data_IF_074560039337
#
_entry.id   IF_074560039337
#
_cell.length_a   1.000
_cell.length_b   1.000
_cell.length_c   1.000
_cell.angle_alpha   90.00
_cell.angle_beta   90.00
_cell.angle_gamma   90.00
#
_symmetry.space_group_name_H-M   'P 1'
#
loop_
_entity.id
_entity.type
_entity.pdbx_description
1 polymer ?
#
# COMPACT_ATOMS: atom_id res chain seq x y z
N UNK A 1 -0.46 69.54 62.62
CA UNK A 1 -1.16 70.35 61.50
C UNK A 1 -1.19 70.04 60.44
N UNK A 2 -1.93 69.89 59.61
CA UNK A 2 -2.09 69.28 58.67
C UNK A 2 -2.84 67.61 57.97
N UNK A 3 -4.03 67.93 58.24
CA UNK A 3 -4.94 66.61 57.40
C UNK A 3 -4.21 66.86 55.69
N UNK A 4 -4.56 65.14 55.47
CA UNK A 4 -5.44 65.23 54.47
C UNK A 4 -4.98 63.91 53.97
N UNK A 5 -5.78 62.27 54.55
CA UNK A 5 -6.78 61.97 53.40
C UNK A 5 -6.38 61.75 51.72
N UNK A 6 -7.02 60.77 51.54
CA UNK A 6 -6.96 60.11 50.20
C UNK A 6 -7.22 58.35 50.12
N UNK A 7 -8.81 57.89 49.93
CA UNK A 7 -9.12 56.70 50.22
C UNK A 7 -8.82 56.34 48.65
N UNK A 8 -9.49 54.56 48.09
CA UNK A 8 -8.52 53.41 47.44
C UNK A 8 -9.01 53.39 46.38
N UNK A 9 -7.93 52.95 45.38
CA UNK A 9 -8.14 52.13 43.86
C UNK A 9 -8.85 50.88 44.11
N UNK A 10 -9.13 50.46 44.41
CA UNK A 10 -9.60 49.15 43.89
C UNK A 10 -9.68 48.61 42.40
N UNK A 11 -8.65 47.77 42.31
CA UNK A 11 -8.35 47.50 41.21
C UNK A 11 -9.52 45.47 40.34
N UNK A 12 -10.09 45.50 39.83
CA UNK A 12 -10.72 45.07 38.75
C UNK A 12 -9.56 44.11 38.42
N UNK A 13 -9.03 42.82 38.76
CA UNK A 13 -9.02 41.74 38.10
C UNK A 13 -10.06 41.10 37.27
N UNK A 14 -9.59 41.58 35.88
CA UNK A 14 -10.12 41.08 34.20
C UNK A 14 -9.45 39.77 33.93
N UNK A 15 -9.81 38.94 34.77
CA UNK A 15 -9.07 37.47 34.39
C UNK A 15 -9.95 37.03 32.71
N UNK A 16 -8.54 36.93 32.23
CA UNK A 16 -9.11 36.65 30.69
C UNK A 16 -9.18 35.33 30.09
N UNK A 17 -9.96 34.41 30.33
CA UNK A 17 -10.09 32.87 30.46
C UNK A 17 -9.79 32.70 29.18
N UNK A 18 -8.35 32.28 28.37
CA UNK A 18 -8.12 32.04 27.05
C UNK A 18 -8.49 30.92 26.90
N UNK A 19 -9.95 30.50 26.30
CA UNK A 19 -10.42 29.34 26.02
C UNK A 19 -9.34 28.45 24.74
N UNK A 20 -8.36 27.75 25.18
CA UNK A 20 -7.86 26.71 24.30
C UNK A 20 -8.48 26.00 23.87
N UNK A 21 -9.43 25.92 22.63
CA UNK A 21 -9.80 24.96 21.59
C UNK A 21 -8.85 23.95 21.04
N UNK A 22 -8.40 23.40 22.01
CA UNK A 22 -7.92 21.56 21.30
C UNK A 22 -8.89 21.38 20.77
N UNK A 23 -8.79 21.95 18.95
CA UNK A 23 -9.69 20.86 18.33
C UNK A 23 -8.57 19.39 18.03
N UNK A 24 -9.37 18.57 18.86
CA UNK A 24 -9.20 17.33 18.19
C UNK A 24 -9.61 17.22 16.95
N UNK A 25 -8.66 17.03 15.83
CA UNK A 25 -8.82 16.91 14.63
C UNK A 25 -8.78 15.43 14.50
N UNK A 26 -9.42 14.39 14.31
CA UNK A 26 -9.73 13.25 14.58
C UNK A 26 -9.64 13.38 12.78
N UNK A 27 -8.36 12.83 12.04
CA UNK A 27 -7.83 12.91 10.96
C UNK A 27 -8.59 11.45 10.34
N UNK A 28 -10.17 11.21 10.03
CA UNK A 28 -10.59 10.66 9.64
C UNK A 28 -9.61 9.87 8.48
N UNK A 29 -8.30 8.74 8.90
CA UNK A 29 -7.97 8.18 8.07
C UNK A 29 -8.12 7.54 6.97
N UNK A 30 -7.92 7.74 5.89
CA UNK A 30 -8.16 7.25 4.36
C UNK A 30 -8.25 5.45 4.79
N UNK A 31 -9.50 5.01 4.97
CA UNK A 31 -9.20 3.69 4.71
C UNK A 31 -8.88 2.97 3.55
N UNK A 32 -8.36 2.05 3.56
CA UNK A 32 -7.68 1.52 2.64
C UNK A 32 -8.57 1.01 1.66
N UNK A 33 -8.89 1.93 -0.01
CA UNK A 33 -9.40 1.54 -0.47
C UNK A 33 -9.58 0.61 -1.30
N UNK A 34 -8.23 0.06 -1.77
CA UNK A 34 -7.61 -0.74 -2.90
C UNK A 34 -7.56 -2.16 -2.27
N UNK A 35 -7.64 -3.31 -2.81
CA UNK A 35 -7.85 -4.63 -2.57
C UNK A 35 -6.27 -4.67 -2.19
N UNK A 36 -5.44 -5.14 -0.73
CA UNK A 36 -4.33 -5.50 -0.67
C UNK A 36 -4.74 -7.20 -0.21
N UNK A 37 -3.11 -7.60 -1.25
CA UNK A 37 -3.01 -8.81 -1.22
C UNK A 37 -1.61 -8.96 -0.29
N UNK A 38 -1.92 -10.09 0.90
CA UNK A 38 -1.20 -10.65 1.70
C UNK A 38 -1.11 -11.81 1.42
N UNK A 39 0.83 -12.27 2.06
CA UNK A 39 0.66 -14.14 2.04
C UNK A 39 1.46 -14.17 3.62
N UNK A 40 1.14 -15.14 4.11
CA UNK A 40 1.83 -15.49 4.96
C UNK A 40 2.82 -16.75 4.69
N UNK A 41 3.91 -16.46 5.29
CA UNK A 41 4.89 -17.34 5.26
C UNK A 41 4.95 -18.69 5.68
N UNK A 42 4.18 -19.13 6.78
CA UNK A 42 4.16 -20.63 7.33
C UNK A 42 3.02 -21.37 6.96
N UNK A 43 1.89 -20.48 6.42
CA UNK A 43 0.90 -21.30 6.06
C UNK A 43 0.61 -21.08 4.47
N UNK A 44 -0.42 -21.60 4.17
CA UNK A 44 -0.57 -21.47 2.61
C UNK A 44 -1.49 -19.96 2.24
N UNK A 45 -2.43 -19.21 3.63
CA UNK A 45 -3.23 -18.43 3.11
C UNK A 45 -2.28 -17.48 2.78
N UNK A 46 -3.26 -16.90 2.08
CA UNK A 46 -3.52 -15.76 1.05
C UNK A 46 -4.44 -14.85 1.63
N UNK A 47 -4.76 -13.48 2.05
CA UNK A 47 -5.42 -12.75 2.42
C UNK A 47 -5.48 -11.32 1.29
N UNK A 48 -6.95 -11.08 0.83
CA UNK A 48 -7.40 -9.92 0.72
C UNK A 48 -7.64 -8.90 1.73
N UNK A 49 -7.17 -8.10 1.83
CA UNK A 49 -7.79 -6.90 3.10
C UNK A 49 -8.41 -6.18 2.42
N UNK A 50 -9.45 -5.14 2.63
CA UNK A 50 -9.78 -4.24 2.09
C UNK A 50 -10.54 -3.14 2.97
N UNK A 51 -10.37 -1.88 3.54
CA UNK A 51 -11.26 -1.02 4.59
C UNK A 51 -10.84 -1.62 6.38
N UNK A 52 -9.53 -2.14 6.10
CA UNK A 52 -9.05 -2.95 7.53
C UNK A 52 -9.45 -4.00 8.02
N UNK A 53 -10.68 -4.80 7.03
CA UNK A 53 -11.10 -6.18 7.40
C UNK A 53 -10.33 -7.22 6.20
N UNK A 54 -10.44 -8.49 6.54
CA UNK A 54 -10.11 -9.48 5.21
C UNK A 54 -11.66 -9.50 5.11
N UNK A 55 -11.42 -9.37 3.62
CA UNK A 55 -12.72 -9.62 2.64
C UNK A 55 -12.97 -11.00 2.37
N UNK A 56 -11.60 -11.30 1.87
CA UNK A 56 -11.23 -12.98 0.94
C UNK A 56 -10.09 -13.40 1.64
N UNK A 57 -10.27 -14.68 1.63
CA UNK A 57 -8.88 -15.43 1.75
C UNK A 57 -8.80 -16.69 0.93
N UNK A 58 -7.45 -17.08 0.45
CA UNK A 58 -7.57 -18.76 -0.45
C UNK A 58 -6.27 -19.12 0.23
N UNK A 59 -6.45 -20.03 -0.22
CA UNK A 59 -4.99 -21.22 0.13
C UNK A 59 -4.29 -21.21 -1.33
N UNK A 60 -2.59 -21.10 -0.93
CA UNK A 60 -1.76 -21.56 -2.24
C UNK A 60 -1.80 -22.94 -1.73
N UNK A 61 -0.93 -23.61 -3.33
CA UNK A 61 -0.78 -24.84 -3.04
C UNK A 61 -0.03 -26.19 -2.25
N UNK A 62 1.13 -24.93 -2.01
CA UNK A 62 1.97 -25.64 -1.03
C UNK A 62 2.37 -23.82 -0.02
N UNK A 63 3.45 -24.54 0.70
CA UNK A 63 3.83 -23.47 1.72
C UNK A 63 4.85 -22.51 0.87
N UNK A 64 5.55 -23.20 0.19
CA UNK A 64 6.88 -23.16 -0.42
C UNK A 64 7.05 -22.30 -1.82
N UNK A 65 5.42 -22.00 -2.16
CA UNK A 65 5.21 -21.69 -3.97
C UNK A 65 5.37 -19.87 -3.96
N UNK A 66 5.81 -19.96 -2.68
CA UNK A 66 5.61 -18.05 -2.24
C UNK A 66 6.39 -17.52 -1.03
N UNK A 67 6.79 -16.59 -0.49
CA UNK A 67 5.56 -15.63 -0.11
C UNK A 67 5.89 -14.34 -1.04
N UNK A 68 6.30 -14.24 -2.15
CA UNK A 68 6.48 -13.34 -3.64
C UNK A 68 5.97 -13.39 -4.49
N UNK A 69 5.27 -12.00 -4.17
CA UNK A 69 3.82 -12.19 -4.91
C UNK A 69 3.80 -10.55 -5.76
N UNK A 70 3.23 -10.74 -7.08
CA UNK A 70 2.59 -9.84 -7.53
C UNK A 70 1.45 -9.78 -8.17
N UNK A 71 0.75 -8.98 -8.25
CA UNK A 71 -0.42 -8.59 -8.78
C UNK A 71 -0.87 -7.55 -10.01
N UNK A 72 -1.28 -8.28 -10.63
CA UNK A 72 -1.28 -7.44 -12.50
C UNK A 72 -2.06 -7.68 -12.99
N UNK A 73 -3.47 -8.69 -12.68
CA UNK A 73 -4.55 -8.87 -13.08
C UNK A 73 -4.99 -10.65 -12.41
N UNK A 74 -3.78 -11.12 -12.54
CA UNK A 74 -3.83 -12.38 -11.69
C UNK A 74 -2.90 -12.31 -10.81
N UNK A 75 -2.43 -13.01 -9.90
CA UNK A 75 -2.14 -12.94 -8.76
C UNK A 75 -0.50 -14.31 -8.81
N UNK A 76 0.54 -13.53 -8.83
CA UNK A 76 1.77 -14.64 -9.43
C UNK A 76 2.80 -14.94 -8.30
N UNK A 77 2.87 -16.08 -8.06
CA UNK A 77 3.93 -16.31 -6.91
C UNK A 77 4.94 -16.51 -7.45
N UNK A 78 6.12 -16.46 -7.27
CA UNK A 78 7.32 -17.03 -7.17
C UNK A 78 7.70 -17.81 -6.05
N UNK A 79 8.31 -19.44 -6.55
CA UNK A 79 8.78 -20.18 -5.85
C UNK A 79 9.86 -19.70 -4.72
N UNK A 80 9.93 -19.75 -3.36
CA UNK A 80 10.56 -19.22 -2.46
C UNK A 80 12.02 -19.19 -2.27
N UNK A 81 12.66 -20.33 -2.87
CA UNK A 81 13.59 -21.32 -2.78
C UNK A 81 14.24 -21.76 -3.94
N UNK A 82 15.58 -21.87 -4.73
CA UNK A 82 16.16 -22.41 -5.80
C UNK A 82 15.48 -23.67 -6.31
N UNK A 83 14.51 -23.89 -6.86
CA UNK A 83 14.38 -25.03 -7.76
C UNK A 83 12.84 -25.32 -7.42
N UNK A 84 12.06 -24.48 -6.29
CA UNK A 84 10.85 -24.06 -6.42
C UNK A 84 10.07 -23.70 -7.46
N UNK A 85 9.13 -24.13 -7.68
CA UNK A 85 7.94 -23.19 -8.44
C UNK A 85 7.00 -22.64 -7.58
N UNK A 86 6.28 -21.47 -7.67
CA UNK A 86 5.50 -20.76 -7.58
C UNK A 86 4.22 -21.38 -8.56
N UNK A 87 2.97 -20.32 -8.08
CA UNK A 87 1.70 -20.71 -9.10
C UNK A 87 0.81 -19.20 -9.22
N UNK A 88 0.17 -19.40 -10.30
CA UNK A 88 -0.85 -18.72 -10.61
C UNK A 88 -2.26 -19.16 -9.87
N UNK A 89 -2.95 -17.89 -9.84
CA UNK A 89 -4.34 -17.66 -9.11
C UNK A 89 -5.00 -16.61 -9.68
N UNK A 90 -6.46 -16.49 -9.92
CA UNK A 90 -6.88 -15.35 -10.27
C UNK A 90 -7.14 -14.08 -8.98
N UNK A 91 -7.75 -13.33 -9.37
CA UNK A 91 -8.16 -12.39 -8.38
C UNK A 91 -8.79 -13.06 -6.94
N UNK A 92 -9.75 -13.91 -7.23
CA UNK A 92 -10.37 -14.81 -6.62
C UNK A 92 -9.80 -15.97 -5.49
N UNK A 93 -8.60 -16.21 -6.15
CA UNK A 93 -7.71 -17.41 -5.21
C UNK A 93 -8.40 -18.30 -6.18
N UNK A 94 -8.61 -18.95 -7.53
CA UNK A 94 -8.90 -20.22 -8.25
C UNK A 94 -7.75 -20.00 -8.78
N UNK A 95 -7.14 -21.31 -8.47
CA UNK A 95 -5.57 -21.71 -9.42
C UNK A 95 -5.74 -22.16 -11.01
N UNK A 96 -4.92 -21.19 -11.73
CA UNK A 96 -5.04 -21.16 -12.89
C UNK A 96 -3.57 -22.12 -13.57
N UNK A 97 -3.16 -21.93 -14.67
CA UNK A 97 -2.20 -23.14 -15.19
C UNK A 97 -0.66 -22.13 -14.94
N UNK A 98 -0.53 -20.84 -14.82
CA UNK A 98 0.99 -20.31 -14.69
C UNK A 98 1.86 -21.05 -13.56
N UNK A 99 3.20 -21.41 -14.00
CA UNK A 99 4.11 -21.71 -13.04
C UNK A 99 5.22 -21.24 -13.18
N UNK A 100 5.83 -20.70 -11.76
CA UNK A 100 6.94 -19.67 -12.24
C UNK A 100 8.33 -20.10 -11.23
N UNK A 101 9.46 -20.99 -11.85
CA UNK A 101 10.00 -21.06 -11.00
C UNK A 101 11.24 -20.61 -10.74
N UNK A 102 11.88 -20.52 -9.70
CA UNK A 102 12.72 -19.54 -9.02
C UNK A 102 14.08 -20.63 -9.51
N UNK A 103 14.98 -19.86 -9.93
CA UNK A 103 16.58 -20.72 -11.08
C UNK A 103 17.31 -21.16 -9.57
N UNK A 104 17.77 -20.20 -8.49
CA UNK A 104 18.65 -20.75 -7.76
C UNK A 104 18.61 -19.66 -6.59
N UNK A 105 17.61 -18.23 -6.08
CA UNK A 105 17.51 -17.90 -5.21
C UNK A 105 17.13 -18.12 -3.51
N UNK A 106 17.10 -17.66 -2.69
CA UNK A 106 16.94 -17.93 -1.34
C UNK A 106 16.21 -16.98 -1.18
N UNK A 107 14.91 -17.43 -0.36
CA UNK A 107 14.32 -16.69 0.81
C UNK A 107 13.81 -15.35 -0.54
N UNK A 108 13.07 -15.52 -1.72
CA UNK A 108 12.44 -14.36 -2.26
C UNK A 108 10.70 -13.99 -1.83
N UNK A 109 11.52 -12.83 -1.20
CA UNK A 109 10.40 -12.37 -0.41
C UNK A 109 10.07 -10.87 -1.12
N UNK A 110 8.52 -10.80 -0.57
CA UNK A 110 7.83 -9.80 -1.34
C UNK A 110 7.66 -10.34 -2.82
N UNK A 111 6.47 -9.36 -3.78
CA UNK A 111 6.65 -9.13 -4.74
C UNK A 111 6.51 -7.85 -5.53
N UNK A 112 6.59 -6.71 -6.38
CA UNK A 112 6.37 -6.22 -7.36
C UNK A 112 6.21 -6.40 -8.13
N UNK A 113 5.20 -5.49 -9.45
CA UNK A 113 5.20 -5.52 -10.93
C UNK A 113 5.04 -4.25 -11.75
N UNK A 114 5.43 -3.70 -12.32
CA UNK A 114 5.00 -3.02 -13.50
C UNK A 114 4.00 -3.03 -15.07
N UNK A 115 4.04 -4.48 -14.60
CA UNK A 115 3.11 -5.11 -15.55
C UNK A 115 3.92 -6.07 -16.67
N UNK A 116 5.40 -5.41 -17.19
CA UNK A 116 6.41 -6.03 -17.76
C UNK A 116 7.70 -6.86 -17.36
N UNK A 117 7.96 -6.28 -15.73
CA UNK A 117 8.60 -6.87 -15.27
C UNK A 117 8.11 -6.46 -13.69
N UNK A 118 9.03 -8.48 -12.89
CA UNK A 118 8.23 -8.35 -11.75
C UNK A 118 10.06 -8.46 -10.66
N UNK A 119 9.76 -8.27 -9.73
CA UNK A 119 10.87 -8.47 -8.66
C UNK A 119 10.12 -8.64 -7.42
N UNK A 120 11.50 -9.20 -7.13
CA UNK A 120 11.30 -10.08 -5.43
C UNK A 120 13.03 -9.39 -4.60
N UNK A 121 12.96 -9.68 -3.33
CA UNK A 121 13.86 -9.47 -2.67
C UNK A 121 14.40 -10.85 -2.58
N UNK A 122 15.52 -11.10 -2.92
CA UNK A 122 16.57 -12.44 -2.09
C UNK A 122 17.20 -12.21 -0.77
N UNK A 123 16.71 -12.78 0.22
CA UNK A 123 16.91 -12.06 1.28
C UNK A 123 17.72 -12.80 2.03
N UNK A 124 18.19 -13.86 1.95
CA UNK A 124 19.46 -14.63 2.41
C UNK A 124 20.80 -15.17 1.27
N UNK A 125 20.88 -14.38 0.08
CA UNK A 125 21.80 -14.74 -0.65
C UNK A 125 23.16 -14.23 -1.04
N UNK A 126 23.46 -13.11 -0.39
CA UNK A 126 24.33 -12.24 -0.57
C UNK A 126 25.45 -12.22 1.14
N UNK A 127 26.61 -11.39 0.74
CA UNK A 127 27.43 -10.90 1.85
C UNK A 127 26.95 -10.03 2.87
N UNK A 128 26.35 -9.24 2.06
CA UNK A 128 24.98 -8.36 3.40
C UNK A 128 23.61 -8.79 3.33
N UNK A 129 23.32 -10.46 2.82
CA UNK A 129 22.74 -11.11 2.90
C UNK A 129 21.05 -10.35 1.52
N UNK A 130 21.15 -9.47 1.24
CA UNK A 130 20.01 -9.29 0.43
C UNK A 130 20.43 -8.81 -1.49
N UNK A 131 19.20 -9.17 -1.98
CA UNK A 131 19.74 -8.47 -3.65
C UNK A 131 18.08 -8.21 -4.28
N UNK A 132 18.04 -6.79 -4.69
CA UNK A 132 16.42 -7.06 -5.78
C UNK A 132 16.88 -7.68 -6.83
N UNK A 133 15.99 -9.12 -6.88
CA UNK A 133 16.21 -10.05 -8.26
C UNK A 133 15.03 -8.86 -9.32
N UNK A 134 15.10 -9.48 -10.71
CA UNK A 134 14.42 -9.25 -11.82
C UNK A 134 13.80 -10.34 -12.16
N UNK A 135 12.87 -10.75 -12.68
CA UNK A 135 12.24 -11.40 -13.82
C UNK A 135 11.16 -10.46 -14.89
N UNK A 136 11.22 -11.60 -16.16
CA UNK A 136 9.96 -10.74 -16.91
C UNK A 136 8.58 -10.74 -16.40
N UNK A 137 7.24 -10.29 -16.77
CA UNK A 137 5.86 -10.40 -16.15
C UNK A 137 5.68 -11.86 -16.23
N UNK A 138 6.36 -12.69 -16.35
CA UNK A 138 6.18 -14.26 -16.38
C UNK A 138 7.38 -14.93 -15.58
N UNK A 139 7.70 -14.19 -14.63
CA UNK A 139 9.30 -14.85 -13.98
C UNK A 139 10.30 -15.24 -14.53
N UNK A 140 10.63 -15.08 -16.22
CA UNK A 140 11.71 -15.39 -16.88
C UNK A 140 12.88 -15.09 -16.42
N UNK A 141 14.06 -15.58 -17.12
CA UNK A 141 15.18 -14.54 -16.88
C UNK A 141 15.56 -14.03 -15.56
N UNK A 142 15.16 -14.60 -14.35
CA UNK A 142 15.18 -14.27 -13.01
C UNK A 142 16.95 -13.45 -12.85
N UNK A 143 17.20 -12.58 -12.95
CA UNK A 143 18.26 -12.37 -12.21
C UNK A 143 18.91 -11.26 -11.09
N UNK A 144 20.15 -10.76 -10.73
CA UNK A 144 20.24 -9.39 -9.59
C UNK A 144 20.47 -8.60 -10.69
N UNK A 145 19.02 -7.76 -10.43
CA UNK A 145 19.14 -6.07 -10.62
C UNK A 145 20.00 -5.64 -9.88
N UNK A 146 20.32 -5.22 -8.73
CA UNK A 146 20.85 -4.62 -7.96
C UNK A 146 21.02 -4.73 -6.40
N UNK A 147 21.64 -4.43 -5.50
CA UNK A 147 21.92 -5.06 -4.40
C UNK A 147 21.64 -3.30 -3.32
N UNK A 148 20.54 -3.46 -3.29
CA UNK A 148 20.42 -2.58 -1.91
C UNK A 148 21.31 -1.82 -0.68
N UNK A 149 21.70 -0.69 -0.78
CA UNK A 149 22.80 -0.31 0.60
C UNK A 149 22.80 -0.52 1.81
N UNK A 150 21.12 -1.31 2.10
CA UNK A 150 21.01 -1.84 3.75
C UNK A 150 20.32 -3.21 3.04
N UNK A 151 20.02 -3.74 4.27
CA UNK A 151 19.30 -5.03 4.37
C UNK A 151 18.08 -4.92 4.02
N UNK A 152 17.48 -5.78 3.35
CA UNK A 152 16.04 -5.75 2.75
C UNK A 152 15.02 -6.66 2.74
N UNK A 153 13.56 -6.50 2.87
CA UNK A 153 12.53 -7.69 2.87
C UNK A 153 11.83 -7.47 2.25
N UNK A 154 11.25 -6.45 1.49
CA UNK A 154 9.79 -5.92 1.10
C UNK A 154 10.37 -5.11 -0.27
N UNK A 155 9.28 -5.00 -1.37
CA UNK A 155 9.83 -4.51 -2.91
C UNK A 155 8.12 -3.81 -2.81
N UNK A 156 7.59 -3.20 -3.40
CA UNK A 156 6.92 -2.21 -4.28
C UNK A 156 7.26 -1.25 -5.32
N UNK A 157 6.45 -0.99 -6.71
CA UNK A 157 6.83 -0.19 -7.05
C UNK A 157 5.62 0.44 -7.78
N UNK A 158 6.33 1.93 -7.39
CA UNK A 158 5.79 3.13 -7.39
C UNK A 158 5.93 3.64 -9.19
N UNK A 159 4.56 3.48 -10.11
CA UNK A 159 4.74 3.34 -11.36
C UNK A 159 4.16 4.76 -11.67
N UNK A 160 3.92 6.01 -11.28
CA UNK A 160 4.21 7.20 -11.11
C UNK A 160 5.29 8.20 -11.69
N UNK A 161 6.32 7.57 -10.95
CA UNK A 161 8.05 7.87 -10.81
C UNK A 161 8.82 7.04 -11.77
N UNK A 162 8.58 5.55 -11.70
CA UNK A 162 9.25 4.28 -12.21
C UNK A 162 10.39 4.38 -11.15
N UNK A 163 9.68 4.03 -9.44
CA UNK A 163 10.93 3.77 -8.51
C UNK A 163 10.72 2.72 -7.87
N UNK A 164 11.27 2.02 -7.13
CA UNK A 164 11.37 1.26 -6.10
C UNK A 164 11.10 1.46 -4.73
N UNK A 165 9.90 1.18 -4.09
CA UNK A 165 10.18 1.12 -2.68
C UNK A 165 10.64 -0.22 -1.61
N UNK A 166 11.47 -0.23 -1.04
CA UNK A 166 12.29 -1.30 -0.43
C UNK A 166 12.12 -1.12 0.86
N UNK A 167 11.84 -2.30 2.06
CA UNK A 167 12.03 -1.66 2.96
C UNK A 167 13.22 -2.72 3.59
N UNK A 168 13.86 -2.07 4.79
CA UNK A 168 14.76 -2.75 5.15
C UNK A 168 14.31 -2.77 6.52
N UNK A 169 13.91 -4.06 7.18
CA UNK A 169 13.19 -4.44 8.53
C UNK A 169 13.88 -5.41 9.14
N UNK A 170 15.36 -5.82 9.71
CA UNK A 170 15.74 -6.60 10.07
C UNK A 170 16.34 -6.13 11.33
N UNK A 171 16.57 -5.34 11.76
CA UNK A 171 16.78 -4.66 12.62
C UNK A 171 16.44 -3.39 13.59
N UNK A 172 16.73 -2.61 14.87
CA UNK A 172 16.35 -1.37 15.52
C UNK A 172 16.73 -0.06 14.82
N UNK A 173 17.28 0.05 13.77
CA UNK A 173 16.81 1.72 12.46
C UNK A 173 16.34 0.37 11.64
N UNK A 174 15.20 0.16 11.55
CA UNK A 174 14.75 -0.18 10.18
C UNK A 174 14.30 1.23 9.24
N UNK A 175 14.29 0.91 7.65
CA UNK A 175 13.88 2.22 6.73
C UNK A 175 13.12 1.78 5.60
N UNK A 176 12.52 2.60 5.16
CA UNK A 176 12.10 2.37 3.26
C UNK A 176 13.03 3.23 2.72
N UNK A 177 13.39 2.60 1.91
CA UNK A 177 14.26 3.11 0.64
C UNK A 177 13.66 3.48 -0.43
N UNK A 178 13.89 4.37 -0.78
CA UNK A 178 13.33 4.49 -2.20
C UNK A 178 14.45 4.53 -3.49
N UNK A 179 14.34 3.54 -4.54
CA UNK A 179 15.61 3.23 -5.43
C UNK A 179 15.04 3.86 -7.12
N UNK A 180 15.84 4.25 -7.94
CA UNK A 180 15.66 3.91 -9.19
C UNK A 180 16.14 2.70 -9.50
N UNK A 181 15.95 2.52 -10.76
CA UNK A 181 15.75 1.38 -11.56
C UNK A 181 17.30 0.15 -11.81
N UNK A 182 18.45 1.98 -11.51
CA UNK A 182 19.51 1.74 -12.01
C UNK A 182 20.46 1.21 -10.61
N UNK A 183 19.96 1.14 -9.39
CA UNK A 183 19.94 0.70 -8.22
C UNK A 183 20.50 2.18 -7.44
N UNK A 184 20.38 3.50 -8.06
CA UNK A 184 20.84 4.66 -6.88
C UNK A 184 19.58 4.85 -6.23
N UNK A 185 20.32 4.85 -5.09
CA UNK A 185 19.35 5.64 -4.02
C UNK A 185 18.71 6.79 -4.31
N UNK A 186 17.50 7.28 -4.28
CA UNK A 186 16.60 8.56 -4.62
C UNK A 186 16.21 8.81 -3.10
N UNK A 187 15.90 8.07 -2.02
CA UNK A 187 15.26 8.85 -0.75
C UNK A 187 15.11 7.59 0.18
N UNK A 188 15.29 8.09 1.66
CA UNK A 188 14.61 7.30 2.40
C UNK A 188 14.30 7.63 3.82
N UNK A 189 13.65 7.21 4.34
CA UNK A 189 12.98 7.49 6.25
C UNK A 189 12.90 6.21 6.60
N UNK A 190 13.21 6.55 7.96
CA UNK A 190 12.84 5.82 9.20
C UNK A 190 11.40 5.72 9.53
N UNK A 191 11.64 4.16 9.95
CA UNK A 191 10.01 3.54 10.18
C UNK A 191 9.88 3.63 11.97
N UNK A 192 8.52 3.53 12.79
CA UNK A 192 8.82 3.29 14.01
C UNK A 192 7.83 1.85 13.91
N UNK A 193 8.52 1.08 13.22
CA UNK A 193 7.81 -0.55 13.71
C UNK A 193 9.25 -1.29 13.54
N UNK A 194 8.85 -2.22 14.16
CA UNK A 194 9.65 -3.30 14.66
C UNK A 194 9.20 -4.18 13.12
N UNK A 195 10.82 -4.38 12.18
CA UNK A 195 10.86 -5.65 11.34
C UNK A 195 9.37 -5.96 10.38
N UNK A 196 8.88 -5.22 9.50
CA UNK A 196 7.72 -5.04 8.62
C UNK A 196 8.44 -5.75 7.16
N UNK A 197 8.18 -6.74 6.97
CA UNK A 197 8.89 -7.62 5.66
C UNK A 197 8.03 -7.19 4.32
N UNK A 198 6.77 -7.16 4.27
CA UNK A 198 6.07 -6.44 3.08
C UNK A 198 5.81 -5.37 3.63
N UNK A 199 5.93 -4.69 1.84
CA UNK A 199 5.64 -3.28 1.56
C UNK A 199 4.70 -3.48 0.22
N UNK A 200 3.57 -2.52 0.06
CA UNK A 200 2.82 -2.27 -0.96
C UNK A 200 2.94 -0.74 -1.15
N UNK A 201 2.62 -0.26 -2.56
CA UNK A 201 2.21 1.07 -3.05
C UNK A 201 0.23 1.06 -3.27
N UNK A 202 -0.05 2.24 -2.42
CA UNK A 202 -1.53 2.33 -3.53
C UNK A 202 -1.54 3.28 -3.76
N UNK A 203 -1.83 3.32 -5.36
CA UNK A 203 -2.01 3.99 -6.44
C UNK A 203 -3.69 5.10 -6.25
N UNK A 204 -4.26 4.41 -5.28
CA UNK A 204 -5.40 5.30 -5.22
C UNK A 204 -5.46 6.66 -4.43
N UNK A 205 -4.52 6.50 -3.49
CA UNK A 205 -4.23 7.67 -2.34
C UNK A 205 -2.48 7.79 -2.06
N UNK A 206 -1.44 6.97 -2.95
CA UNK A 206 -0.34 7.30 -3.31
C UNK A 206 0.66 7.56 -1.77
N UNK A 207 0.09 6.34 -0.74
CA UNK A 207 0.80 5.66 0.14
C UNK A 207 1.38 4.50 -0.08
N UNK A 208 1.82 4.32 1.07
CA UNK A 208 2.52 3.11 1.16
C UNK A 208 1.94 2.14 2.44
N UNK A 209 1.86 1.43 2.30
CA UNK A 209 1.37 0.14 3.14
C UNK A 209 2.22 -1.06 3.60
N UNK A 210 2.63 -0.89 4.73
CA UNK A 210 3.23 -1.99 5.35
C UNK A 210 3.01 -3.31 6.59
N UNK A 211 3.17 -4.24 6.16
CA UNK A 211 2.91 -5.23 6.92
C UNK A 211 3.75 -5.55 8.63
N UNK A 212 3.08 -5.44 9.71
CA UNK A 212 3.83 -5.63 10.50
C UNK A 212 4.88 -6.10 11.22
N UNK A 213 5.93 -6.38 11.98
CA UNK A 213 6.57 -7.64 12.16
C UNK A 213 5.59 -9.00 12.60
N UNK A 214 6.83 -10.20 12.38
CA UNK A 214 6.06 -10.93 12.99
C UNK A 214 5.02 -11.02 14.59
N UNK A 215 4.16 -11.38 14.68
CA UNK A 215 3.89 -11.47 16.35
C UNK A 215 2.82 -10.70 16.11
N UNK A 216 2.91 -9.74 14.86
CA UNK A 216 1.12 -8.39 15.06
C UNK A 216 0.78 -9.11 13.93
N UNK A 217 -0.39 -8.57 13.79
CA UNK A 217 -1.53 -8.76 12.29
C UNK A 217 -1.99 -7.12 12.42
N UNK A 218 -0.92 -6.17 12.59
CA UNK A 218 -1.29 -4.73 11.92
C UNK A 218 -0.46 -4.41 10.81
N UNK A 219 -1.16 -3.94 10.21
CA UNK A 219 -1.10 -2.57 8.84
C UNK A 219 -0.60 -1.46 9.44
N UNK A 220 0.24 -0.75 8.52
CA UNK A 220 0.74 0.85 8.73
C UNK A 220 0.65 1.49 7.46
N UNK A 221 0.01 2.47 7.74
CA UNK A 221 -0.38 3.26 6.16
C UNK A 221 0.95 4.42 6.61
N UNK A 222 2.02 4.57 5.31
CA UNK A 222 2.44 5.86 5.46
C UNK A 222 2.62 7.02 4.53
N UNK A 223 2.77 7.91 4.66
CA UNK A 223 2.74 9.27 3.63
C UNK A 223 4.79 8.82 2.69
N UNK A 224 5.05 9.07 1.49
CA UNK A 224 6.66 8.65 1.55
C UNK A 224 7.35 9.60 1.54
N UNK A 225 6.95 10.60 2.33
CA UNK A 225 8.20 11.25 3.41
C UNK A 225 8.35 10.72 4.78
N UNK A 226 7.63 9.68 4.91
CA UNK A 226 7.84 8.79 6.72
C UNK A 226 7.05 9.31 7.71
N UNK A 227 6.01 10.03 7.38
CA UNK A 227 4.70 10.29 8.02
C UNK A 227 3.74 9.02 8.26
N UNK A 228 3.75 8.70 9.56
CA UNK A 228 2.81 7.58 10.04
C UNK A 228 1.23 8.29 9.96
N UNK A 229 0.34 7.41 8.95
CA UNK A 229 -0.43 8.34 8.75
C UNK A 229 -1.61 7.35 9.82
N UNK A 230 -1.74 5.58 9.83
CA UNK A 230 -2.54 4.94 10.30
C UNK A 230 -1.86 3.71 11.16
N UNK A 231 -2.51 3.01 12.13
CA UNK A 231 -1.86 1.61 11.79
C UNK A 231 -3.44 1.40 12.29
N UNK A 232 -3.56 -0.15 12.04
CA UNK A 232 -4.65 -0.44 11.68
C UNK A 232 -4.77 -2.05 12.13
N UNK A 233 -5.08 -2.91 13.16
CA UNK A 233 -5.01 -3.95 13.88
C UNK A 233 -6.22 -4.44 12.35
N UNK A 234 -5.64 -5.56 11.67
CA UNK A 234 -6.81 -6.43 11.13
C UNK A 234 -7.30 -7.24 11.72
N UNK A 235 -8.28 -7.72 12.24
CA UNK A 235 -9.03 -9.00 12.67
C UNK A 235 -8.91 -10.04 11.67
N UNK A 236 -8.63 -11.38 12.15
CA UNK A 236 -8.40 -12.57 11.26
C UNK A 236 -7.15 -12.80 10.34
N UNK A 237 -6.29 -11.50 10.33
CA UNK A 237 -4.88 -11.62 9.61
C UNK A 237 -4.12 -12.52 10.36
N UNK A 238 -3.07 -13.04 10.04
CA UNK A 238 -2.24 -13.88 10.70
C UNK A 238 -0.92 -12.93 10.75
N UNK A 239 0.47 -13.61 11.97
CA UNK A 239 1.41 -12.74 12.25
C UNK A 239 2.60 -12.90 11.84
N UNK A 240 2.53 -13.69 10.54
CA UNK A 240 3.70 -14.26 9.81
C UNK A 240 3.51 -13.61 8.10
N UNK A 241 3.47 -12.27 7.97
CA UNK A 241 3.10 -11.59 6.70
C UNK A 241 4.47 -12.01 6.07
N UNK A 242 5.20 -11.94 4.78
CA UNK A 242 6.34 -11.41 4.54
C UNK A 242 6.17 -10.62 2.97
N UNK A 243 4.69 -10.73 2.63
CA UNK A 243 4.66 -9.89 1.26
C UNK A 243 3.01 -9.05 1.20
N UNK A 244 3.31 -8.29 0.72
CA UNK A 244 1.90 -7.10 0.50
C UNK A 244 2.13 -6.37 -0.77
N UNK A 245 0.92 -6.59 -1.60
CA UNK A 245 0.86 -6.12 -2.86
C UNK A 245 -0.34 -5.35 -3.39
N UNK A 246 -1.20 -4.43 -3.59
CA UNK A 246 -1.94 -3.82 -3.99
C UNK A 246 -1.92 -4.47 -6.07
N UNK A 247 -3.12 -4.36 -6.12
CA UNK A 247 -3.19 -4.70 -7.65
C UNK A 247 -2.53 -3.72 -8.54
N UNK A 248 -1.37 -4.22 -8.90
CA UNK A 248 -0.44 -2.93 -10.07
C UNK A 248 -1.91 -2.37 -11.20
N UNK A 249 -2.78 -2.61 -10.86
CA UNK A 249 -3.98 -2.07 -11.39
C UNK A 249 -4.10 -1.94 -13.53
N UNK A 250 -3.27 -2.96 -13.35
CA UNK A 250 -3.19 -3.29 -15.35
C UNK A 250 -4.26 -2.13 -15.57
N UNK A 251 -3.71 -1.49 -16.89
CA UNK A 251 -4.76 -0.65 -17.18
C UNK A 251 -6.19 -0.70 -17.26
N UNK A 252 -6.42 0.48 -16.39
CA UNK A 252 -7.93 0.58 -16.24
C UNK A 252 -8.69 1.54 -16.86
N UNK A 253 -9.58 1.38 -16.67
CA UNK A 253 -10.81 2.42 -17.56
C UNK A 253 -10.57 3.77 -16.29
N UNK A 254 -9.86 4.70 -16.67
CA UNK A 254 -9.79 6.04 -16.18
C UNK A 254 -11.00 7.34 -16.81
N UNK A 255 -11.82 7.64 -16.25
CA UNK A 255 -12.78 8.72 -16.82
C UNK A 255 -12.43 9.73 -16.17
N UNK A 256 -13.40 11.15 -16.82
CA UNK A 256 -13.34 12.42 -16.41
C UNK A 256 -14.59 12.52 -15.39
N UNK A 257 -14.69 12.66 -14.17
CA UNK A 257 -15.63 13.11 -13.61
C UNK A 257 -17.09 14.32 -14.05
N UNK A 258 -18.25 14.04 -14.21
CA UNK A 258 -19.10 15.10 -15.15
C UNK A 258 -19.77 15.62 -14.07
N UNK A 259 -20.21 14.93 -13.61
CA UNK A 259 -21.05 15.42 -12.25
C UNK A 259 -20.91 14.32 -11.07
N UNK A 260 -20.56 15.10 -9.70
CA UNK A 260 -20.38 14.30 -8.36
C UNK A 260 -21.36 15.33 -7.24
N UNK A 261 -21.95 14.44 -6.58
CA UNK A 261 -22.97 15.11 -5.38
C UNK A 261 -22.65 13.90 -3.97
N UNK A 262 -22.43 14.71 -3.01
CA UNK A 262 -22.60 14.20 -2.10
C UNK A 262 -24.10 13.97 -1.19
N UNK A 263 -24.18 12.67 -1.01
CA UNK A 263 -25.17 12.28 -0.42
C UNK A 263 -25.12 11.72 1.51
N UNK A 264 -25.79 11.73 2.09
CA UNK A 264 -26.02 11.12 3.51
C UNK A 264 -25.19 11.69 4.54
N UNK A 265 -24.60 13.29 4.36
CA UNK A 265 -23.95 13.53 5.14
C UNK A 265 -22.42 13.27 4.91
N UNK A 266 -21.96 13.07 3.17
CA UNK A 266 -20.41 13.52 3.01
C UNK A 266 -20.42 15.02 2.64
N UNK A 267 -19.45 14.95 3.10
CA UNK A 267 -18.88 16.55 3.16
C UNK A 267 -18.34 16.94 2.00
N UNK A 268 -17.19 15.89 1.27
CA UNK A 268 -16.62 16.59 0.10
C UNK A 268 -16.81 14.65 -0.88
N UNK A 269 -16.67 15.70 -2.04
CA UNK A 269 -16.89 14.22 -3.44
C UNK A 269 -15.87 14.96 -4.11
N UNK A 270 -15.28 13.79 -5.04
CA UNK A 270 -14.28 14.54 -5.82
C UNK A 270 -14.68 15.33 -7.06
N UNK A 271 -14.09 16.58 -7.49
CA UNK A 271 -14.44 17.45 -8.38
C UNK A 271 -15.19 16.76 -9.69
N UNK A 272 -16.11 18.14 -10.43
CA UNK A 272 -16.08 17.94 -11.79
C UNK A 272 -14.66 18.15 -12.49
N UNK A 273 -14.59 17.02 -13.06
CA UNK A 273 -12.85 17.26 -13.78
C UNK A 273 -12.04 16.43 -13.04
N UNK A 274 -12.17 16.17 -12.03
CA UNK A 274 -11.13 15.04 -11.30
C UNK A 274 -10.88 13.61 -12.29
N UNK A 275 -10.24 12.93 -12.37
CA UNK A 275 -9.95 11.61 -12.88
C UNK A 275 -10.79 10.68 -11.54
N UNK A 276 -11.42 9.85 -12.22
CA UNK A 276 -12.17 9.07 -12.00
C UNK A 276 -11.64 6.88 -12.33
N UNK A 277 -10.48 6.58 -11.78
CA UNK A 277 -10.12 4.68 -12.03
C UNK A 277 -11.27 4.09 -11.72
N UNK A 278 -11.57 3.34 -12.34
CA UNK A 278 -12.32 2.27 -12.13
C UNK A 278 -12.01 0.72 -12.10
N UNK A 279 -12.36 -0.37 -11.25
CA UNK A 279 -11.85 -1.96 -11.15
C UNK A 279 -12.23 -2.07 -12.68
N UNK A 280 -12.29 -1.45 -13.60
CA UNK A 280 -12.81 -2.30 -15.12
C UNK A 280 -11.62 -2.27 -15.68
N UNK A 281 -10.66 -3.15 -15.79
CA UNK A 281 -9.68 -3.06 -17.10
C UNK A 281 -9.69 -2.66 -18.54
N UNK A 282 -8.90 -2.93 -18.78
CA UNK A 282 -8.92 -2.51 -20.61
C UNK A 282 -7.85 -2.75 -21.27
N UNK A 283 -7.51 -2.99 -22.12
CA UNK A 283 -6.54 -3.00 -23.42
C UNK A 283 -6.20 -1.59 -23.97
N UNK A 284 -7.46 -1.16 -24.32
CA UNK A 284 -7.23 0.29 -25.28
C UNK A 284 -8.89 1.03 -24.62
N UNK A 285 -9.01 2.24 -25.18
CA UNK A 285 -9.58 3.50 -24.55
C UNK A 285 -10.82 2.63 -24.96
N UNK A 286 -11.40 1.75 -25.87
CA UNK A 286 -13.10 1.13 -26.40
C UNK A 286 -12.99 0.54 -25.19
N UNK A 287 -12.63 -0.44 -24.69
CA UNK A 287 -13.18 -1.36 -23.57
C UNK A 287 -14.04 -0.88 -22.76
N UNK A 288 -13.43 0.04 -22.38
CA UNK A 288 -14.03 1.10 -21.27
C UNK A 288 -15.27 1.72 -21.92
N UNK A 289 -16.55 1.62 -21.06
CA UNK A 289 -18.00 1.78 -21.16
C UNK A 289 -17.56 3.53 -21.23
N UNK A 290 -18.31 4.06 -22.56
CA UNK A 290 -18.59 5.56 -22.82
C UNK A 290 -18.70 6.38 -21.36
N UNK A 291 -19.25 5.60 -20.37
CA UNK A 291 -19.93 6.34 -19.36
C UNK A 291 -19.96 5.82 -18.21
N UNK A 292 -19.51 6.11 -16.87
CA UNK A 292 -19.96 5.72 -15.86
C UNK A 292 -20.88 6.35 -14.75
N UNK A 293 -21.83 5.83 -13.92
CA UNK A 293 -22.82 6.25 -13.29
C UNK A 293 -22.14 5.64 -12.15
N UNK A 294 -21.87 5.97 -10.57
CA UNK A 294 -21.75 4.74 -9.75
C UNK A 294 -22.04 5.68 -8.42
N UNK A 295 -21.38 4.90 -7.59
CA UNK A 295 -21.56 5.27 -5.91
C UNK A 295 -20.46 5.01 -5.30
N UNK A 296 -19.56 5.75 -4.58
CA UNK A 296 -18.49 5.56 -3.39
C UNK A 296 -18.56 5.97 -2.60
N UNK A 297 -17.80 5.86 -1.27
CA UNK A 297 -17.66 6.16 -0.19
C UNK A 297 -16.95 7.71 -0.24
N UNK A 298 -17.27 7.98 1.02
CA UNK A 298 -16.53 9.37 1.05
C UNK A 298 -15.42 9.61 0.88
N UNK A 299 -14.53 10.41 -0.08
CA UNK A 299 -13.03 10.13 0.24
C UNK A 299 -12.37 10.46 0.96
N UNK A 300 -12.85 11.79 2.12
CA UNK A 300 -12.75 11.91 3.74
C UNK A 300 -13.02 11.51 4.48
N UNK A 301 -13.67 10.10 4.52
CA UNK A 301 -14.59 9.40 5.73
C UNK A 301 -15.78 9.89 5.63
N UNK A 302 -16.66 9.49 6.40
CA UNK A 302 -18.31 9.84 6.97
C UNK A 302 -19.26 8.68 6.63
N UNK A 303 -20.33 9.07 6.94
CA UNK A 303 -21.65 8.13 6.73
C UNK A 303 -22.15 8.20 5.53
N UNK A 304 -21.70 9.21 4.63
CA UNK A 304 -22.31 9.37 3.28
C UNK A 304 -22.06 8.48 2.08
N UNK A 305 -22.34 9.57 1.24
CA UNK A 305 -21.74 8.50 -0.12
C UNK A 305 -21.46 9.46 -1.33
N UNK A 306 -20.64 9.54 -2.76
CA UNK A 306 -20.94 10.57 -3.81
C UNK A 306 -21.51 9.81 -4.33
N UNK A 307 -22.40 10.29 -5.24
CA UNK A 307 -22.83 10.23 -6.60
C UNK A 307 -22.19 10.98 -7.55
N UNK A 308 -21.14 10.05 -8.89
CA UNK A 308 -20.46 10.15 -9.49
C UNK A 308 -21.31 9.57 -10.90
N UNK A 309 -21.02 10.86 -11.86
CA UNK A 309 -21.34 10.27 -12.95
C UNK A 309 -19.79 10.90 -13.84
N UNK A 310 -19.65 9.91 -14.63
CA UNK A 310 -17.83 10.17 -15.12
C UNK A 310 -17.79 9.48 -17.11
N UNK A 311 -17.69 10.57 -17.71
CA UNK A 311 -17.79 10.65 -19.02
C UNK A 311 -15.91 10.76 -19.74
N UNK A 312 -15.56 10.54 -21.10
CA UNK A 312 -14.07 10.54 -21.36
C UNK A 312 -13.58 9.51 -20.55
N UNK A 313 -12.61 8.38 -21.53
CA UNK A 313 -12.23 6.84 -21.65
C UNK A 313 -10.68 7.20 -21.72
N UNK A 314 -9.47 7.08 -20.62
CA UNK A 314 -8.79 5.98 -20.73
C UNK A 314 -8.48 5.27 -20.11
N UNK A 315 -7.37 4.07 -20.75
CA UNK A 315 -7.04 3.17 -20.61
C UNK A 315 -5.89 3.27 -20.18
N UNK A 316 -5.09 3.49 -18.58
CA UNK A 316 -4.12 3.90 -17.91
C UNK A 316 -3.80 3.21 -16.48
#
# INVERSE_FOLDING_TARGET
MFLLEENPMTMEKRIAIAAVVAGLFTVSAAAQTSELFLSDWTTTATFVVQNGQVIRQFNRSAPLEGPGLVVTGTIKFIGQNGGQVGREYDLDGAPLAGCYSNPRFQSLYDGASDGEHNWSIAHNDFDTNFALVQGDAEWNDVSVLFVPQRRSSGVTFDARNGTLWVTNTVGSSDRVQQYDLNGNLVSEFPVQIPGGYGIAWDPADDTLWIAGSFGTNDLFQYAKNGTLLQRITVPGLTTQLLSAEFGAGGPRCTYTIKKSKAKGGCQECPSVGDPFRTQEECENAKDCRKKVATRIACPRGGNGVCKIKAKSRRCE
#
